data_IF_706086382192
#
_entry.id   IF_706086382192
#
_cell.length_a   1.000
_cell.length_b   1.000
_cell.length_c   1.000
_cell.angle_alpha   90.00
_cell.angle_beta   90.00
_cell.angle_gamma   90.00
#
_symmetry.space_group_name_H-M   'P 1'
#
loop_
_entity.id
_entity.type
_entity.pdbx_description
1 polymer ?
#
# COMPACT_ATOMS: atom_id res chain seq x y z
N UNK A 1 -10.62 -8.82 20.14
CA UNK A 1 -9.28 -7.56 20.04
C UNK A 1 -8.02 -7.84 20.02
N UNK A 2 -7.51 -7.76 19.41
CA UNK A 2 -6.17 -7.63 20.00
C UNK A 2 -5.56 -6.19 20.93
N UNK A 3 -4.25 -6.92 21.53
CA UNK A 3 -3.89 -5.39 22.19
C UNK A 3 -3.28 -4.73 20.83
N UNK A 4 -3.69 -3.55 21.42
CA UNK A 4 -2.65 -2.45 20.60
C UNK A 4 -1.12 -2.55 20.66
N UNK A 5 -0.68 -2.41 19.30
CA UNK A 5 0.91 -2.76 19.34
C UNK A 5 0.72 -1.42 19.53
N UNK A 6 2.59 -1.19 20.35
CA UNK A 6 2.67 0.46 20.68
C UNK A 6 4.69 -0.13 20.01
N UNK A 7 5.01 -0.44 19.24
CA UNK A 7 5.75 -0.33 18.42
C UNK A 7 6.40 0.19 17.40
N UNK A 8 7.37 0.73 16.98
CA UNK A 8 6.64 1.84 15.95
C UNK A 8 6.82 1.48 14.68
N UNK A 9 6.84 0.45 14.13
CA UNK A 9 6.51 -0.64 12.84
C UNK A 9 5.28 -0.79 12.89
N UNK A 10 4.69 -1.33 13.80
CA UNK A 10 3.42 -1.78 13.96
C UNK A 10 2.26 -0.66 14.00
N UNK A 11 2.74 0.61 14.79
CA UNK A 11 2.28 1.70 14.71
C UNK A 11 2.30 2.07 13.12
N UNK A 12 3.51 3.04 12.40
CA UNK A 12 3.52 3.02 10.69
C UNK A 12 2.63 2.31 10.08
N UNK A 13 2.05 0.78 10.22
CA UNK A 13 1.18 0.40 9.70
C UNK A 13 -0.04 0.56 9.76
N UNK A 14 -0.58 0.67 11.14
CA UNK A 14 -2.17 1.69 11.89
C UNK A 14 -1.81 2.32 10.94
N UNK A 15 -0.81 3.49 10.72
CA UNK A 15 -1.04 5.06 10.53
C UNK A 15 -1.25 4.47 9.08
N UNK A 16 -0.60 4.19 8.01
CA UNK A 16 -0.58 4.05 7.29
C UNK A 16 -2.01 3.60 6.36
N UNK A 17 -2.72 2.15 6.99
CA UNK A 17 -3.87 2.09 6.78
C UNK A 17 -5.07 2.80 7.54
N UNK A 18 -4.92 3.96 8.64
CA UNK A 18 -5.90 4.49 8.76
C UNK A 18 -6.15 5.52 7.73
N UNK A 19 -4.70 6.29 6.96
CA UNK A 19 -5.06 7.27 6.21
C UNK A 19 -5.26 6.73 4.66
N UNK A 20 -4.70 5.79 4.48
CA UNK A 20 -5.92 5.24 3.14
C UNK A 20 -7.31 5.02 3.51
N UNK A 21 -7.39 4.43 4.89
CA UNK A 21 -8.70 3.88 4.63
C UNK A 21 -10.07 5.33 4.46
N UNK A 22 -9.33 6.78 5.41
CA UNK A 22 -9.90 7.88 5.21
C UNK A 22 -9.98 8.24 4.08
N UNK A 23 -8.97 8.42 2.89
CA UNK A 23 -9.61 8.54 1.74
C UNK A 23 -10.97 8.08 1.00
N UNK A 24 -11.95 8.70 0.23
CA UNK A 24 -13.09 8.48 0.03
C UNK A 24 -13.05 7.56 -1.35
N UNK A 25 -13.38 6.43 -1.43
CA UNK A 25 -13.56 5.63 -2.43
C UNK A 25 -12.43 4.94 -2.50
N UNK A 26 -11.63 4.71 -2.01
CA UNK A 26 -10.29 3.48 -1.52
C UNK A 26 -11.22 2.05 -0.88
N UNK A 27 -11.02 0.73 -1.21
CA UNK A 27 -11.31 -0.19 -0.52
C UNK A 27 -10.14 -0.78 0.12
N UNK A 28 -9.44 -0.57 1.15
CA UNK A 28 -8.37 -1.47 2.02
C UNK A 28 -8.25 -2.39 2.28
N UNK A 29 -7.12 -3.16 1.79
CA UNK A 29 -7.26 -4.83 2.02
C UNK A 29 -5.90 -4.95 2.37
N UNK A 30 -5.82 -5.60 3.47
CA UNK A 30 -4.09 -6.27 3.91
C UNK A 30 -4.68 -7.65 4.46
N UNK A 31 -5.62 -8.34 4.13
CA UNK A 31 -5.70 -9.72 4.11
C UNK A 31 -5.60 -10.46 2.61
N UNK A 32 -4.89 -11.42 2.47
CA UNK A 32 -5.19 -11.59 1.06
C UNK A 32 -6.00 -12.54 0.87
N UNK A 33 -7.28 -13.10 2.01
CA UNK A 33 -8.23 -14.15 1.74
C UNK A 33 -9.34 -13.00 1.61
N UNK A 34 -9.12 -11.48 1.82
CA UNK A 34 -10.32 -10.83 1.33
C UNK A 34 -10.05 -10.13 0.35
N UNK A 35 -9.47 -10.24 -0.30
CA UNK A 35 -8.94 -9.29 -1.78
C UNK A 35 -9.64 -9.95 -3.00
N UNK A 36 -10.47 -8.17 -3.35
CA UNK A 36 -11.34 -8.14 -3.92
C UNK A 36 -10.83 -7.66 -5.01
N UNK A 37 -11.27 -7.63 -6.38
CA UNK A 37 -10.61 -6.28 -7.60
C UNK A 37 -11.17 -5.19 -7.36
N UNK A 38 -10.40 -4.40 -7.72
CA UNK A 38 -10.67 -2.63 -7.21
C UNK A 38 -10.60 -2.30 -5.79
N UNK A 39 -9.46 -2.72 -5.36
CA UNK A 39 -8.74 -2.39 -4.01
C UNK A 39 -7.13 -2.18 -4.09
N UNK A 40 -6.81 -1.55 -2.80
CA UNK A 40 -5.61 -1.27 -2.57
C UNK A 40 -5.37 -2.36 -1.46
N UNK A 41 -3.90 -3.24 -2.03
CA UNK A 41 -3.67 -4.33 -0.69
C UNK A 41 -2.51 -3.44 -0.59
N UNK A 42 -2.23 -3.86 0.85
CA UNK A 42 -1.23 -3.63 1.80
C UNK A 42 -0.27 -4.76 2.12
N UNK A 43 0.87 -4.67 1.52
CA UNK A 43 2.12 -5.75 1.75
C UNK A 43 2.98 -5.28 3.05
N UNK A 44 3.65 -6.32 3.04
CA UNK A 44 4.49 -6.53 4.50
C UNK A 44 5.67 -5.34 4.14
N UNK A 45 5.66 -3.82 4.68
CA UNK A 45 7.02 -2.93 4.57
C UNK A 45 8.10 -3.48 4.81
N UNK A 46 9.02 -2.52 4.02
CA UNK A 46 10.49 -2.37 4.20
C UNK A 46 11.06 -1.90 5.01
N UNK A 47 12.07 -1.87 5.68
CA UNK A 47 12.56 -0.60 6.30
C UNK A 47 14.47 -0.63 6.00
N UNK A 48 14.76 0.46 6.64
CA UNK A 48 16.14 0.55 6.79
C UNK A 48 16.31 1.47 7.52
N UNK A 49 17.84 1.54 8.00
CA UNK A 49 18.26 1.84 9.57
C UNK A 49 19.45 2.91 8.99
N UNK A 50 19.49 4.34 9.85
CA UNK A 50 20.62 4.68 9.51
C UNK A 50 21.64 4.56 10.43
N UNK A 51 22.77 4.33 10.28
CA UNK A 51 23.64 3.83 11.47
C UNK A 51 24.63 5.59 12.44
N UNK A 52 24.48 5.39 13.05
CA UNK A 52 25.38 6.04 14.18
C UNK A 52 24.31 7.66 14.75
N UNK A 53 23.27 7.33 14.55
CA UNK A 53 22.32 8.66 14.98
C UNK A 53 20.79 8.20 15.80
N UNK A 54 21.00 7.02 16.38
CA UNK A 54 20.53 6.52 17.49
C UNK A 54 18.81 5.93 16.41
N UNK A 55 19.17 5.18 15.84
CA UNK A 55 17.98 3.75 15.26
C UNK A 55 16.81 4.57 14.09
N UNK A 56 17.43 5.69 13.57
CA UNK A 56 16.35 6.36 12.58
C UNK A 56 15.58 5.53 11.90
N UNK A 57 14.61 4.96 11.64
CA UNK A 57 14.04 4.19 10.60
C UNK A 57 13.23 4.77 9.27
N UNK A 58 13.76 4.53 8.24
CA UNK A 58 13.25 4.80 7.26
C UNK A 58 12.08 3.54 6.93
N UNK A 59 10.83 3.79 6.26
CA UNK A 59 10.02 2.55 6.29
C UNK A 59 9.11 3.18 4.85
N UNK A 60 9.78 2.15 3.80
CA UNK A 60 8.81 2.08 2.37
C UNK A 60 7.64 0.52 2.29
N UNK A 61 6.64 1.40 2.37
CA UNK A 61 5.22 0.25 2.39
C UNK A 61 4.91 0.27 0.53
N UNK A 62 4.89 -1.30 0.13
CA UNK A 62 4.34 -1.40 -1.52
C UNK A 62 3.19 -1.17 -0.89
N UNK A 63 2.69 -1.07 -2.00
CA UNK A 63 0.74 -0.66 -2.23
C UNK A 63 0.42 -0.89 -3.37
N UNK A 64 -0.35 -2.47 -2.89
CA UNK A 64 -1.13 -2.69 -4.96
C UNK A 64 -2.13 -2.54 -5.16
N UNK A 65 -1.87 -1.69 -6.14
CA UNK A 65 -3.91 -1.13 -6.88
C UNK A 65 -3.90 -1.93 -8.06
N UNK A 66 -4.95 -2.98 -7.25
CA UNK A 66 -5.41 -4.43 -8.02
C UNK A 66 -6.95 -3.69 -8.57
N UNK A 67 -6.86 -3.96 -9.80
CA UNK A 67 -7.88 -4.19 -10.77
C UNK A 67 -8.91 -5.13 -11.54
N UNK A 68 -9.86 -4.90 -11.26
CA UNK A 68 -10.54 -6.50 -12.61
C UNK A 68 -10.02 -6.86 -13.40
N UNK A 69 -9.81 -8.33 -13.46
CA UNK A 69 -9.29 -8.79 -14.88
C UNK A 69 -10.77 -8.64 -15.82
N UNK A 70 -10.35 -9.21 -17.16
CA UNK A 70 -8.92 -9.41 -17.73
C UNK A 70 -8.40 -7.71 -18.02
N UNK A 71 -6.94 -7.49 -18.07
CA UNK A 71 -5.75 -6.47 -18.27
C UNK A 71 -6.97 -6.09 -19.78
N UNK A 72 -7.07 -4.72 -20.20
CA UNK A 72 -7.45 -4.21 -20.95
C UNK A 72 -7.00 -2.29 -20.54
N UNK A 73 -7.36 -1.41 -21.24
CA UNK A 73 -7.47 0.09 -21.42
C UNK A 73 -8.48 0.30 -20.19
N UNK A 74 -9.83 -0.29 -20.35
CA UNK A 74 -10.61 0.46 -19.36
C UNK A 74 -10.05 0.10 -18.18
N UNK A 75 -9.80 -0.87 -17.66
CA UNK A 75 -9.24 -1.84 -16.30
C UNK A 75 -8.10 -0.76 -15.89
N UNK A 76 -7.11 -0.85 -17.03
CA UNK A 76 -5.79 0.45 -16.93
C UNK A 76 -6.40 1.87 -16.16
N UNK A 77 -7.12 2.27 -16.89
CA UNK A 77 -7.96 3.68 -16.17
C UNK A 77 -8.23 3.73 -15.13
N UNK A 78 -9.34 2.47 -14.61
CA UNK A 78 -9.67 2.15 -13.36
C UNK A 78 -8.18 2.55 -12.45
N UNK A 79 -7.41 1.65 -12.39
CA UNK A 79 -6.39 1.53 -11.80
C UNK A 79 -5.71 3.31 -12.05
N UNK A 80 -4.93 3.82 -12.87
CA UNK A 80 -4.71 4.87 -12.39
C UNK A 80 -5.68 5.61 -12.01
N UNK A 81 -6.38 5.78 -11.71
CA UNK A 81 -7.50 6.44 -11.40
C UNK A 81 -7.59 6.91 -9.52
N UNK A 82 -7.37 5.03 -9.07
CA UNK A 82 -7.42 4.53 -7.50
C UNK A 82 -6.07 5.31 -7.57
N UNK A 83 -5.09 5.05 -8.22
CA UNK A 83 -3.27 5.60 -8.02
C UNK A 83 -3.32 6.98 -7.69
N UNK A 84 -4.14 7.64 -8.69
CA UNK A 84 -4.14 8.94 -8.56
C UNK A 84 -4.77 9.63 -7.40
N UNK A 85 -5.99 8.81 -6.75
CA UNK A 85 -6.53 8.81 -5.62
C UNK A 85 -5.04 9.21 -4.70
N UNK A 86 -4.74 7.83 -4.86
CA UNK A 86 -3.60 7.60 -3.25
C UNK A 86 -2.50 8.74 -3.62
N UNK A 87 -2.24 9.20 -5.01
CA UNK A 87 -1.32 10.13 -4.70
C UNK A 87 -1.28 11.98 -4.37
N UNK A 88 -2.99 11.74 -4.40
CA UNK A 88 -3.62 12.83 -4.03
C UNK A 88 -4.01 12.84 -2.48
N UNK A 89 -3.56 11.98 -1.53
CA UNK A 89 -3.80 11.81 -0.52
C UNK A 89 -2.72 11.90 0.52
N UNK A 90 -2.75 12.27 1.84
CA UNK A 90 -1.18 12.27 2.38
C UNK A 90 -0.14 11.91 2.59
N UNK A 91 0.03 10.91 2.30
CA UNK A 91 0.86 9.20 1.75
C UNK A 91 1.87 9.92 0.71
N UNK A 92 3.23 9.75 1.19
CA UNK A 92 4.31 10.17 0.16
C UNK A 92 4.23 8.79 -0.72
N UNK A 93 4.47 8.79 -2.13
CA UNK A 93 4.35 7.69 -3.71
C UNK A 93 5.54 8.11 -3.78
N UNK A 94 6.72 7.23 -3.68
CA UNK A 94 8.05 7.30 -4.17
C UNK A 94 8.11 6.94 -5.62
N UNK A 95 7.41 5.76 -5.84
CA UNK A 95 7.37 5.38 -7.05
C UNK A 95 5.87 4.59 -7.88
N UNK A 96 5.92 4.15 -9.46
CA UNK A 96 4.69 3.16 -9.19
C UNK A 96 4.81 2.84 -10.28
N UNK A 97 4.74 1.60 -10.89
CA UNK A 97 4.92 0.46 -11.48
C UNK A 97 3.69 -0.45 -11.99
N UNK A 98 3.77 -0.41 -13.01
CA UNK A 98 2.39 -2.05 -13.45
C UNK A 98 3.27 -3.34 -12.94
N UNK A 99 2.56 -4.15 -12.47
CA UNK A 99 2.57 -5.46 -12.24
C UNK A 99 1.45 -6.61 -12.52
N UNK A 100 1.26 -7.68 -11.74
CA UNK A 100 0.45 -8.21 -12.38
C UNK A 100 -0.26 -9.10 -10.56
N UNK A 101 -1.35 -9.66 -10.07
CA UNK A 101 -1.31 -10.56 -9.20
C UNK A 101 -2.01 -11.63 -9.64
N UNK A 102 -1.98 -13.01 -9.23
CA UNK A 102 -2.43 -13.94 -9.06
C UNK A 102 -3.59 -14.38 -8.57
N UNK A 103 -4.68 -14.65 -8.33
CA UNK A 103 -5.49 -14.65 -7.08
C UNK A 103 -6.72 -15.95 -8.32
N UNK A 104 -6.88 -16.96 -7.12
CA UNK A 104 -7.43 -18.45 -7.74
C UNK A 104 -6.88 -18.94 -8.95
N UNK A 105 -6.23 -18.67 -9.84
CA UNK A 105 -5.31 -19.25 -10.94
C UNK A 105 -5.63 -17.66 -11.91
N UNK A 106 -6.07 -16.99 -11.93
CA UNK A 106 -6.86 -15.73 -12.99
C UNK A 106 -5.88 -14.82 -12.41
N UNK A 107 -4.98 -14.11 -13.14
CA UNK A 107 -4.15 -12.89 -13.30
C UNK A 107 -4.97 -11.46 -13.79
N UNK A 108 -4.84 -10.93 -12.17
CA UNK A 108 -5.06 -9.24 -12.58
C UNK A 108 -3.93 -8.09 -12.63
N UNK A 109 -4.36 -7.55 -13.43
CA UNK A 109 -3.13 -5.70 -13.42
C UNK A 109 -3.35 -5.31 -12.40
N UNK A 110 -2.25 -4.89 -12.68
CA UNK A 110 -2.22 -4.28 -10.75
C UNK A 110 -1.18 -2.60 -11.38
N UNK A 111 -1.34 -2.14 -10.16
CA UNK A 111 0.40 -0.83 -9.84
C UNK A 111 0.65 -1.24 -8.57
N UNK A 112 2.18 -1.52 -8.62
CA UNK A 112 2.42 -1.27 -7.03
C UNK A 112 3.11 0.08 -7.02
N UNK A 113 2.46 0.78 -5.75
CA UNK A 113 3.39 1.93 -5.45
C UNK A 113 3.98 1.85 -4.43
N UNK A 114 4.98 2.27 -4.31
CA UNK A 114 5.33 2.70 -2.98
C UNK A 114 5.63 4.23 -2.36
N UNK A 115 5.10 3.31 -1.10
CA UNK A 115 4.94 4.58 -0.13
C UNK A 115 6.01 5.08 0.99
N UNK A 116 6.13 5.84 1.31
CA UNK A 116 7.77 5.85 2.26
C UNK A 116 7.19 6.66 3.97
N UNK A 117 7.67 6.04 4.51
CA UNK A 117 7.38 7.33 6.60
C UNK A 117 9.01 7.05 6.02
N UNK A 118 9.34 8.25 6.53
CA UNK A 118 10.86 8.86 7.00
C UNK A 118 10.97 9.67 8.16
N UNK A 119 12.06 9.57 8.61
CA UNK A 119 12.19 10.26 10.10
C UNK A 119 11.99 9.64 11.05
N UNK A 120 11.30 8.08 11.32
CA UNK A 120 11.15 7.61 12.60
C UNK A 120 12.09 6.79 13.64
N UNK A 121 11.92 7.53 14.66
CA UNK A 121 12.84 6.94 15.43
C UNK A 121 12.62 5.48 16.32
N UNK A 122 13.13 4.92 16.37
CA UNK A 122 12.86 3.20 16.97
C UNK A 122 12.80 3.90 18.58
#
# INVERSE_FOLDING_TARGET
MPAPYTDVLNVAIDDITATLTAVTGLRVVNDPTKLVPNCVFLLAPRFTTTAGNGNVIKVDFPVKVVGSGPAGLPVLREILQISATVLGSSIIVTSGQPSTLEIGGQEFPCYDLTCALAGITA
#
